data_IF_585753927619
#
_entry.id   IF_585753927619
#
_cell.length_a   1.000
_cell.length_b   1.000
_cell.length_c   1.000
_cell.angle_alpha   90.00
_cell.angle_beta   90.00
_cell.angle_gamma   90.00
#
_symmetry.space_group_name_H-M   'P 1'
#
loop_
_entity.id
_entity.type
_entity.pdbx_description
1 polymer ?
#
# COMPACT_ATOMS: atom_id res chain seq x y z
N UNK A 1 4.34 -1.14 -3.51
CA UNK A 1 5.61 -1.31 -4.82
C UNK A 1 4.89 -2.46 -5.57
N UNK A 2 5.00 -3.14 -7.05
CA UNK A 2 5.54 -4.21 -7.47
C UNK A 2 7.19 -4.07 -7.40
N UNK A 3 7.48 -5.30 -7.78
CA UNK A 3 9.12 -5.42 -7.55
C UNK A 3 9.70 -4.72 -8.77
N UNK A 4 8.99 -5.05 -9.73
CA UNK A 4 9.51 -4.48 -11.20
C UNK A 4 9.42 -3.08 -11.46
N UNK A 5 8.79 -2.08 -10.69
CA UNK A 5 8.50 -1.07 -10.61
C UNK A 5 9.22 -0.50 -9.26
N UNK A 6 9.48 -0.66 -8.13
CA UNK A 6 10.68 -0.61 -7.46
C UNK A 6 11.36 0.91 -7.82
N UNK A 7 12.38 0.62 -8.78
CA UNK A 7 13.71 1.34 -9.02
C UNK A 7 13.45 2.24 -10.07
N UNK A 8 11.80 2.28 -10.50
CA UNK A 8 11.21 3.88 -11.37
C UNK A 8 11.06 4.73 -9.90
N UNK A 9 10.42 4.29 -9.19
CA UNK A 9 10.27 5.47 -7.53
C UNK A 9 10.91 5.30 -6.86
N UNK A 10 12.82 4.70 -6.41
CA UNK A 10 13.07 4.91 -5.23
C UNK A 10 14.39 4.56 -6.22
N UNK A 11 15.67 5.14 -5.32
CA UNK A 11 16.75 4.95 -5.44
C UNK A 11 17.03 3.51 -4.97
N UNK A 12 16.79 2.73 -5.54
CA UNK A 12 17.44 1.27 -5.70
C UNK A 12 17.81 0.60 -6.57
N UNK A 13 18.36 -0.14 -6.51
CA UNK A 13 18.60 -1.49 -8.07
C UNK A 13 17.27 -2.29 -8.36
N UNK A 14 17.31 -1.74 -10.34
CA UNK A 14 15.66 -2.75 -10.58
C UNK A 14 16.03 -4.24 -9.75
N UNK A 15 14.68 -5.09 -9.31
CA UNK A 15 13.89 -6.23 -9.07
C UNK A 15 14.22 -6.39 -7.38
N UNK A 16 15.05 -4.90 -6.47
CA UNK A 16 15.27 -4.95 -5.48
C UNK A 16 14.14 -6.09 -4.95
N UNK A 17 14.66 -6.42 -3.40
CA UNK A 17 13.22 -7.68 -2.84
C UNK A 17 13.57 -6.13 -1.66
N UNK A 18 12.25 -5.92 -1.40
CA UNK A 18 12.26 -5.77 0.24
C UNK A 18 10.80 -5.50 1.00
N UNK A 19 10.63 -6.96 1.47
CA UNK A 19 9.08 -7.72 1.42
C UNK A 19 8.94 -7.54 2.75
N UNK A 20 9.47 -6.54 3.42
CA UNK A 20 9.17 -5.51 4.31
C UNK A 20 9.32 -4.95 4.91
N UNK A 21 8.28 -3.68 5.26
CA UNK A 21 8.68 -2.03 5.43
C UNK A 21 9.62 -2.43 6.79
N UNK A 22 10.87 -2.20 6.75
CA UNK A 22 12.12 -2.49 7.71
C UNK A 22 12.90 -1.92 7.33
N UNK A 23 13.31 -1.37 6.27
CA UNK A 23 14.34 -0.79 5.23
C UNK A 23 13.88 0.81 4.58
N UNK A 24 14.56 1.59 4.77
CA UNK A 24 14.31 3.29 3.92
C UNK A 24 14.86 2.91 2.57
N UNK A 25 14.15 3.22 1.83
CA UNK A 25 15.35 3.78 0.23
C UNK A 25 14.68 5.36 -0.09
N UNK A 26 15.75 6.35 -0.40
CA UNK A 26 15.43 7.24 -1.02
C UNK A 26 14.37 7.65 -2.21
N UNK A 27 12.95 8.02 -1.84
CA UNK A 27 12.00 8.71 -3.15
C UNK A 27 12.69 9.31 -4.09
N UNK A 28 12.98 9.16 -5.66
CA UNK A 28 13.73 9.58 -6.73
C UNK A 28 13.28 11.45 -6.72
N UNK A 29 14.45 12.38 -6.74
CA UNK A 29 13.68 13.56 -6.59
C UNK A 29 12.47 14.09 -7.44
N UNK A 30 12.11 13.89 -8.70
CA UNK A 30 11.05 13.41 -9.70
C UNK A 30 9.91 13.35 -9.14
N UNK A 31 9.99 12.11 -8.38
CA UNK A 31 8.91 11.70 -7.90
C UNK A 31 8.25 12.02 -6.64
N UNK A 32 8.95 12.65 -6.28
CA UNK A 32 8.21 13.24 -4.42
C UNK A 32 6.87 13.94 -4.51
N UNK A 33 7.35 14.77 -5.59
CA UNK A 33 5.69 15.44 -5.37
C UNK A 33 4.56 14.88 -6.12
N UNK A 34 4.80 13.97 -6.34
CA UNK A 34 3.36 12.46 -6.84
C UNK A 34 3.36 11.86 -5.06
N UNK A 35 4.16 11.72 -4.62
CA UNK A 35 4.17 10.74 -3.38
C UNK A 35 4.68 11.61 -2.05
N UNK A 36 3.28 12.55 -2.12
CA UNK A 36 3.06 13.11 -0.56
C UNK A 36 3.24 11.84 0.64
N UNK A 37 2.21 11.37 0.62
CA UNK A 37 1.76 10.77 2.07
C UNK A 37 2.79 9.77 2.37
N UNK A 38 4.14 9.63 1.28
CA UNK A 38 5.04 8.23 1.99
C UNK A 38 6.34 9.19 2.22
N UNK A 39 6.73 9.83 1.56
CA UNK A 39 7.74 10.90 1.59
C UNK A 39 8.18 11.41 2.49
N UNK A 40 9.38 10.80 3.76
CA UNK A 40 9.58 11.64 4.74
C UNK A 40 10.20 13.19 4.46
N UNK A 41 10.12 13.86 5.82
CA UNK A 41 11.02 15.15 5.44
C UNK A 41 12.38 15.31 4.79
N UNK A 42 13.19 14.02 4.85
CA UNK A 42 14.90 14.09 4.41
C UNK A 42 14.66 12.96 3.19
N UNK A 43 13.48 13.01 2.56
CA UNK A 43 12.82 12.20 1.39
C UNK A 43 12.94 10.78 0.97
N UNK A 44 13.11 10.42 1.99
CA UNK A 44 13.08 8.94 2.26
C UNK A 44 11.59 8.57 2.03
N UNK A 45 11.08 7.26 2.25
CA UNK A 45 9.78 6.21 2.02
C UNK A 45 10.59 5.19 3.10
N UNK A 46 9.76 4.48 3.79
CA UNK A 46 9.59 2.91 4.00
C UNK A 46 9.29 2.21 3.13
N UNK A 47 9.80 1.60 1.96
CA UNK A 47 9.30 0.92 0.88
C UNK A 47 8.77 -0.88 1.35
N UNK A 48 8.51 -1.46 0.69
CA UNK A 48 7.72 -3.04 0.27
C UNK A 48 7.57 -3.15 -0.83
N UNK A 49 8.18 -4.18 -1.45
CA UNK A 49 8.21 -4.68 -2.53
C UNK A 49 7.02 -6.17 -2.41
N UNK A 50 6.43 -6.02 -3.49
CA UNK A 50 5.52 -7.52 -4.23
C UNK A 50 5.97 -8.27 -5.12
N UNK A 51 6.19 -9.13 -4.66
CA UNK A 51 6.86 -10.29 -5.88
C UNK A 51 5.37 -10.80 -6.01
N UNK A 52 5.38 -10.99 -7.44
CA UNK A 52 4.04 -12.37 -7.83
C UNK A 52 4.64 -13.17 -7.70
N UNK A 53 5.64 -14.78 -7.29
CA UNK A 53 5.62 -15.25 -6.71
C UNK A 53 5.29 -15.61 -5.46
N UNK A 54 5.25 -14.72 -4.50
CA UNK A 54 5.16 -14.56 -2.86
C UNK A 54 3.31 -13.79 -2.84
N UNK A 55 3.30 -13.13 -3.69
CA UNK A 55 1.73 -12.47 -3.70
C UNK A 55 1.42 -11.86 -5.09
N UNK A 56 0.79 -13.52 -5.50
CA UNK A 56 0.15 -13.15 -6.90
C UNK A 56 -1.01 -12.12 -7.10
N UNK A 57 -2.26 -11.99 -5.91
CA UNK A 57 -2.92 -11.87 -5.65
C UNK A 57 -2.66 -10.23 -5.52
N UNK A 58 -1.85 -10.11 -4.66
CA UNK A 58 -1.28 -8.40 -4.32
C UNK A 58 -0.56 -7.95 -5.33
N UNK A 59 -0.03 -8.67 -5.84
CA UNK A 59 0.28 -8.24 -7.17
C UNK A 59 -0.16 -7.93 -8.68
N UNK A 60 -0.98 -8.50 -8.66
CA UNK A 60 -2.03 -8.48 -9.74
C UNK A 60 -3.34 -7.03 -9.61
N UNK A 61 -3.29 -7.31 -7.77
CA UNK A 61 -4.01 -5.76 -7.36
C UNK A 61 -3.02 -4.46 -7.77
N UNK A 62 -1.73 -4.20 -7.53
CA UNK A 62 -1.15 -3.21 -7.55
C UNK A 62 -1.13 -3.19 -9.44
N UNK A 63 -0.96 -4.00 -10.49
CA UNK A 63 -0.48 -3.83 -11.63
C UNK A 63 -2.31 -3.16 -12.68
N UNK A 64 -3.56 -3.43 -11.32
CA UNK A 64 -4.62 -3.00 -11.78
C UNK A 64 -4.57 -1.45 -11.44
N UNK A 65 -4.37 -1.34 -10.38
CA UNK A 65 -4.32 0.13 -9.76
C UNK A 65 -3.07 1.01 -10.47
N UNK A 66 -2.04 0.60 -10.96
CA UNK A 66 -0.94 0.84 -11.99
C UNK A 66 -1.96 1.41 -13.26
N UNK A 67 -2.51 0.29 -13.80
CA UNK A 67 -3.39 0.93 -14.96
C UNK A 67 -4.12 2.00 -14.88
N UNK A 68 -4.46 1.96 -13.85
CA UNK A 68 -5.59 3.53 -13.33
C UNK A 68 -5.22 4.53 -13.03
N UNK A 69 -3.88 4.62 -12.29
CA UNK A 69 -3.05 5.39 -11.80
C UNK A 69 -1.77 5.90 -12.26
N UNK A 70 -1.31 5.24 -13.39
CA UNK A 70 -0.06 5.14 -13.76
C UNK A 70 0.76 4.69 -12.72
N UNK A 71 0.76 4.47 -11.53
CA UNK A 71 1.32 3.97 -10.29
C UNK A 71 1.06 2.63 -9.69
N UNK A 72 1.80 1.37 -10.11
CA UNK A 72 1.89 0.35 -9.47
C UNK A 72 1.92 0.43 -7.38
N UNK A 73 1.57 1.14 -6.98
CA UNK A 73 1.44 0.88 -5.94
C UNK A 73 0.51 1.92 -5.32
N UNK A 74 0.46 0.81 -4.03
CA UNK A 74 -0.23 1.72 -2.30
C UNK A 74 0.16 1.77 -1.12
N UNK A 75 -0.37 2.81 -0.18
CA UNK A 75 -0.23 2.95 0.94
C UNK A 75 -0.42 1.80 1.61
N UNK A 76 1.00 1.11 2.15
CA UNK A 76 0.12 0.16 3.58
C UNK A 76 0.04 0.70 4.65
N UNK A 77 -0.64 0.60 5.57
CA UNK A 77 -0.85 1.12 7.08
C UNK A 77 -1.68 0.47 7.91
N UNK A 78 -1.66 -0.08 8.89
CA UNK A 78 -2.33 -0.84 10.16
C UNK A 78 -3.55 -0.61 9.65
N UNK A 79 -5.13 -1.47 9.88
CA UNK A 79 -5.96 -1.39 9.74
C UNK A 79 -6.90 -1.32 11.58
N UNK A 80 -6.94 0.18 12.00
CA UNK A 80 -7.68 -0.71 12.71
C UNK A 80 -7.42 1.78 13.34
N UNK A 81 -8.73 1.90 14.20
CA UNK A 81 -8.44 3.17 14.68
C UNK A 81 -7.56 3.95 15.87
N UNK A 82 -6.98 5.10 15.40
CA UNK A 82 -6.21 5.17 16.47
C UNK A 82 -6.27 5.05 17.98
N UNK A 83 -5.27 4.03 18.90
CA UNK A 83 -5.59 3.87 19.95
C UNK A 83 -5.99 2.50 20.39
N UNK A 84 -6.58 1.47 19.12
CA UNK A 84 -7.02 0.39 19.20
C UNK A 84 -5.73 -0.41 18.56
N UNK A 85 -5.90 -1.94 19.07
CA UNK A 85 -5.15 -3.27 18.34
C UNK A 85 -5.47 -2.86 17.01
N UNK A 86 -4.68 -3.68 15.98
CA UNK A 86 -5.34 -4.09 14.41
C UNK A 86 -5.92 -5.04 14.63
N UNK A 87 -7.50 -4.72 13.68
CA UNK A 87 -8.60 -5.12 13.40
C UNK A 87 -7.95 -7.08 13.26
N UNK A 88 -8.40 -7.54 13.44
CA UNK A 88 -8.42 -9.21 13.87
C UNK A 88 -9.37 -9.78 13.26
N UNK A 89 -10.52 -9.40 13.31
CA UNK A 89 -11.84 -10.13 12.69
C UNK A 89 -12.81 -10.12 12.17
N UNK A 90 -13.47 -10.07 11.36
CA UNK A 90 -14.58 -9.80 10.80
C UNK A 90 -15.46 -8.82 10.73
N UNK A 91 -15.98 -9.50 12.46
CA UNK A 91 -16.76 -8.13 13.26
C UNK A 91 -16.21 -6.69 13.89
N UNK A 92 -14.21 -7.13 13.66
CA UNK A 92 -13.71 -5.99 14.34
C UNK A 92 -13.69 -4.95 12.86
N UNK A 93 -13.40 -5.64 11.93
CA UNK A 93 -13.00 -4.91 10.38
C UNK A 93 -14.43 -4.35 9.76
N UNK A 94 -16.08 -4.85 10.53
CA UNK A 94 -16.49 -4.22 9.81
C UNK A 94 -17.37 -2.97 10.99
N UNK A 95 -16.62 -2.95 12.15
CA UNK A 95 -16.86 -2.19 13.35
C UNK A 95 -15.89 -0.71 12.93
N UNK A 96 -14.92 -1.23 12.56
CA UNK A 96 -13.84 -0.28 11.73
C UNK A 96 -14.57 0.84 10.73
N UNK A 97 -14.97 -0.30 9.91
CA UNK A 97 -14.86 0.77 8.76
C UNK A 97 -16.64 1.42 9.29
N UNK A 98 -17.52 0.86 10.01
CA UNK A 98 -18.78 1.72 10.15
C UNK A 98 -18.29 3.14 10.81
N UNK A 99 -17.56 2.87 11.73
CA UNK A 99 -17.12 3.64 12.51
C UNK A 99 -15.94 4.88 11.99
N UNK A 100 -15.61 4.82 10.99
CA UNK A 100 -14.42 5.83 9.98
C UNK A 100 -15.39 6.24 8.79
N UNK A 101 -14.60 6.91 8.10
CA UNK A 101 -14.95 7.45 6.48
C UNK A 101 -14.58 6.32 5.49
N UNK A 102 -13.98 5.22 5.71
CA UNK A 102 -13.87 4.65 4.36
C UNK A 102 -14.97 4.21 3.73
N UNK A 103 -14.78 3.92 2.61
CA UNK A 103 -15.91 3.97 1.86
C UNK A 103 -15.97 2.21 1.31
N UNK A 104 -14.66 1.85 1.25
CA UNK A 104 -14.59 0.54 0.47
C UNK A 104 -14.21 -0.58 1.81
N UNK A 105 -14.48 -1.76 2.05
CA UNK A 105 -13.90 -2.74 2.83
C UNK A 105 -14.21 -3.96 2.22
N UNK A 106 -12.98 -4.50 1.97
CA UNK A 106 -12.71 -5.97 1.15
C UNK A 106 -12.59 -6.76 2.15
N UNK A 107 -13.69 -8.29 2.18
CA UNK A 107 -13.31 -8.95 2.98
C UNK A 107 -13.24 -10.56 2.53
N UNK A 108 -11.93 -10.47 2.17
CA UNK A 108 -11.96 -12.20 1.28
C UNK A 108 -12.46 -11.50 -0.37
N UNK A 109 -13.65 -11.97 -0.86
CA UNK A 109 -13.85 -11.77 -1.64
C UNK A 109 -15.26 -11.42 -2.06
N UNK A 110 -15.72 -10.33 -0.94
CA UNK A 110 -16.66 -9.48 -0.52
C UNK A 110 -16.71 -7.93 -0.39
N UNK A 111 -16.87 -7.04 -1.43
CA UNK A 111 -16.79 -5.67 -1.08
C UNK A 111 -17.59 -5.19 -0.45
N UNK A 112 -17.72 -4.39 0.64
CA UNK A 112 -18.85 -3.65 1.42
C UNK A 112 -18.34 -2.37 1.39
N UNK A 113 -19.82 -2.18 0.67
CA UNK A 113 -19.74 -0.07 0.77
C UNK A 113 -20.31 0.18 1.39
N UNK A 114 -20.63 1.31 1.43
CA UNK A 114 -21.33 1.99 2.01
C UNK A 114 -22.74 2.56 0.90
N UNK A 115 -23.82 2.39 1.88
CA UNK A 115 -25.08 2.96 0.88
C UNK A 115 -24.92 4.41 0.53
N UNK A 116 -25.26 4.93 -0.27
CA UNK A 116 -25.15 6.26 -0.55
C UNK A 116 -26.43 6.99 -0.62
#
# INVERSE_FOLDING_TARGET
VTIEQVHRWFDVPPMTELAYMIITADVREEHRAHLPAVTHVNGSARVQTVNKNDNASFHTLLGAVGRATGREMVLNTSFNIKGQPIVNTPAEAMETFLGTGIEFLFLENTLVSRAR
#
